data_IF_498157324980
#
_entry.id   IF_498157324980
#
_cell.length_a   1.000
_cell.length_b   1.000
_cell.length_c   1.000
_cell.angle_alpha   90.00
_cell.angle_beta   90.00
_cell.angle_gamma   90.00
#
_symmetry.space_group_name_H-M   'P 1'
#
loop_
_entity.id
_entity.type
_entity.pdbx_description
1 polymer ?
#
# COMPACT_ATOMS: atom_id res chain seq x y z
N UNK A 1 -17.01 6.40 11.97
CA UNK A 1 -16.91 6.11 10.74
C UNK A 1 -16.55 4.95 10.15
N UNK A 2 -17.16 4.53 8.87
CA UNK A 2 -16.96 3.05 8.26
C UNK A 2 -16.31 3.14 6.55
N UNK A 3 -15.28 1.79 6.94
CA UNK A 3 -14.35 1.95 6.04
C UNK A 3 -14.80 0.74 5.41
N UNK A 4 -14.57 1.27 4.36
CA UNK A 4 -14.64 0.08 3.06
C UNK A 4 -13.04 -0.39 2.99
N UNK A 5 -12.64 -1.50 2.60
CA UNK A 5 -10.93 -2.02 2.46
C UNK A 5 -10.69 -2.92 1.58
N UNK A 6 -9.89 -2.74 0.84
CA UNK A 6 -9.93 -3.50 -0.38
C UNK A 6 -8.26 -3.25 -0.67
N UNK A 7 -7.23 -4.43 -1.09
CA UNK A 7 -6.58 -4.29 -1.20
C UNK A 7 -5.68 -5.41 -2.92
N UNK A 8 -4.96 -5.13 -3.28
CA UNK A 8 -4.17 -6.29 -4.67
C UNK A 8 -5.63 -7.26 -5.53
N UNK A 9 -6.06 -5.96 -5.54
CA UNK A 9 -7.30 -6.58 -6.49
C UNK A 9 -6.81 -7.20 -7.80
N UNK A 10 -5.76 -6.98 -8.42
CA UNK A 10 -5.05 -7.41 -9.56
C UNK A 10 -5.85 -6.93 -10.93
N UNK A 11 -6.79 -6.11 -11.07
CA UNK A 11 -7.94 -6.44 -11.97
C UNK A 11 -7.32 -6.61 -13.37
N UNK A 12 -5.88 -6.13 -13.74
CA UNK A 12 -5.32 -6.74 -14.89
C UNK A 12 -5.32 -7.81 -14.71
N UNK A 13 -5.37 -9.22 -14.28
CA UNK A 13 -5.31 -10.62 -14.20
C UNK A 13 -6.67 -10.97 -14.16
N UNK A 14 -7.78 -9.98 -13.65
CA UNK A 14 -9.37 -10.54 -14.06
C UNK A 14 -10.45 -9.68 -13.08
N UNK A 15 -11.46 -9.88 -13.49
CA UNK A 15 -12.28 -8.89 -12.82
C UNK A 15 -12.51 -9.01 -11.04
N UNK A 16 -13.03 -8.40 -10.70
CA UNK A 16 -13.68 -8.97 -9.00
C UNK A 16 -14.65 -7.99 -9.10
N UNK A 17 -15.60 -8.99 -8.46
CA UNK A 17 -16.74 -8.79 -8.09
C UNK A 17 -16.86 -7.92 -6.64
N UNK A 18 -16.71 -6.93 -6.61
CA UNK A 18 -17.01 -5.89 -5.24
C UNK A 18 -18.17 -5.53 -4.97
N UNK A 19 -19.37 -5.52 -3.98
CA UNK A 19 -20.72 -5.86 -3.50
C UNK A 19 -20.36 -3.58 -3.26
N UNK A 20 -21.50 -3.15 -3.72
CA UNK A 20 -21.87 -2.12 -3.03
C UNK A 20 -22.14 -2.22 -1.22
N UNK A 21 -21.80 -1.13 -0.34
CA UNK A 21 -21.41 -0.91 0.92
C UNK A 21 -21.91 0.04 1.60
N UNK A 22 -22.37 -0.18 3.06
CA UNK A 22 -22.83 1.23 3.69
C UNK A 22 -21.51 1.57 4.17
N UNK A 23 -20.25 1.90 4.01
CA UNK A 23 -19.27 2.32 4.18
C UNK A 23 -19.22 4.12 3.86
N UNK A 24 -18.58 5.23 4.53
CA UNK A 24 -18.72 6.19 4.48
C UNK A 24 -17.39 6.21 3.47
N UNK A 25 -16.28 5.69 3.62
CA UNK A 25 -15.11 6.33 3.05
C UNK A 25 -14.64 4.85 2.12
N UNK A 26 -13.80 4.71 1.19
CA UNK A 26 -13.52 3.63 0.71
C UNK A 26 -11.95 3.53 0.51
N UNK A 27 -10.79 2.67 1.07
CA UNK A 27 -9.75 2.52 0.83
C UNK A 27 -9.33 1.62 0.45
N UNK A 28 -8.51 2.13 -0.78
CA UNK A 28 -7.27 1.12 -1.96
C UNK A 28 -6.01 1.21 -1.47
N UNK A 29 -5.96 -0.05 -0.83
CA UNK A 29 -4.43 0.11 -0.56
C UNK A 29 -3.40 -0.75 -1.38
N UNK A 30 -3.35 -0.31 -2.49
CA UNK A 30 -2.24 -0.44 -4.01
C UNK A 30 -2.62 -1.81 -4.30
N UNK A 31 -1.81 -2.04 -5.43
CA UNK A 31 -2.25 -3.00 -6.59
C UNK A 31 -3.81 -3.49 -6.79
N UNK A 32 -4.29 -2.16 -7.02
CA UNK A 32 -5.63 -1.89 -7.81
C UNK A 32 -5.83 -2.80 -9.70
N UNK A 33 -4.74 -2.06 -10.25
CA UNK A 33 -4.37 -2.37 -11.63
C UNK A 33 -3.78 -1.19 -12.23
N UNK A 34 -2.88 -1.82 -13.41
CA UNK A 34 -1.73 -1.27 -13.51
C UNK A 34 -2.31 0.53 -13.76
N UNK A 35 -0.89 1.38 -14.02
CA UNK A 35 -1.21 2.72 -14.39
C UNK A 35 -2.31 2.82 -13.97
N UNK A 36 -3.00 3.79 -14.71
CA UNK A 36 -4.19 4.99 -14.84
C UNK A 36 -5.70 3.96 -14.43
N UNK A 37 -5.55 2.83 -14.73
CA UNK A 37 -6.88 1.72 -14.76
C UNK A 37 -7.41 1.91 -13.14
N UNK A 38 -6.63 2.01 -12.45
CA UNK A 38 -7.26 1.34 -11.07
C UNK A 38 -7.90 2.73 -10.48
N UNK A 39 -7.56 4.09 -10.90
CA UNK A 39 -8.35 5.14 -10.66
C UNK A 39 -9.80 5.28 -11.57
N UNK A 40 -9.78 4.68 -12.94
CA UNK A 40 -10.68 4.65 -13.62
C UNK A 40 -11.99 3.29 -12.99
N UNK A 41 -11.31 2.89 -12.89
CA UNK A 41 -12.12 1.89 -12.25
C UNK A 41 -12.47 2.68 -10.52
N UNK A 42 -11.92 2.71 -9.74
CA UNK A 42 -12.38 3.38 -8.45
C UNK A 42 -13.16 4.42 -9.11
N UNK A 43 -13.07 5.04 -9.70
CA UNK A 43 -14.74 5.99 -10.46
C UNK A 43 -15.75 5.58 -10.55
N UNK A 44 -15.60 4.72 -11.39
CA UNK A 44 -16.66 4.23 -11.93
C UNK A 44 -17.73 3.09 -10.84
N UNK A 45 -16.53 2.71 -9.85
CA UNK A 45 -16.97 1.48 -8.87
C UNK A 45 -17.72 2.11 -7.84
N UNK A 46 -17.46 3.26 -7.59
CA UNK A 46 -17.40 4.54 -6.03
C UNK A 46 -17.70 5.79 -6.18
N UNK A 47 -18.54 6.11 -7.67
CA UNK A 47 -18.62 7.69 -7.55
C UNK A 47 -19.22 8.47 -7.02
N UNK A 48 -19.80 8.29 -5.72
CA UNK A 48 -20.44 8.52 -4.72
C UNK A 48 -19.69 8.71 -3.12
N UNK A 49 -18.72 8.23 -3.17
CA UNK A 49 -18.14 7.85 -1.85
C UNK A 49 -16.51 8.53 -1.92
N UNK A 50 -16.32 9.38 -1.10
CA UNK A 50 -14.66 9.02 -0.94
C UNK A 50 -13.71 8.40 -0.96
N UNK A 51 -12.78 8.22 -1.72
CA UNK A 51 -11.57 7.31 -1.76
C UNK A 51 -10.48 7.31 -1.29
N UNK A 52 -9.53 7.18 -0.25
CA UNK A 52 -8.09 6.68 -0.19
C UNK A 52 -7.55 6.05 -1.02
N UNK A 53 -6.83 6.60 -1.92
CA UNK A 53 -5.62 5.26 -2.62
C UNK A 53 -4.49 5.89 -2.83
N UNK A 54 -3.89 4.76 -2.03
CA UNK A 54 -2.38 4.45 -2.09
C UNK A 54 -2.14 3.64 -3.19
N UNK A 55 -0.84 4.00 -4.50
CA UNK A 55 0.24 3.03 -5.30
C UNK A 55 0.55 1.64 -4.43
N UNK A 56 0.38 0.48 -5.00
CA UNK A 56 1.39 -0.37 -5.06
C UNK A 56 2.27 -0.28 -6.11
N UNK A 57 3.09 -1.27 -6.05
CA UNK A 57 4.35 -1.64 -7.12
C UNK A 57 3.33 -2.02 -8.74
N UNK A 58 2.62 -2.90 -8.65
CA UNK A 58 1.63 -2.92 -10.15
C UNK A 58 0.99 -1.76 -11.04
N UNK A 59 1.13 -0.69 -10.12
CA UNK A 59 -0.02 0.29 -10.43
C UNK A 59 1.20 0.95 -11.61
N UNK A 60 2.95 0.85 -11.32
CA UNK A 60 4.17 1.69 -11.87
C UNK A 60 4.46 0.30 -13.11
N UNK A 61 3.89 -1.13 -13.05
CA UNK A 61 4.12 -1.64 -14.45
C UNK A 61 4.17 -1.18 -15.46
N UNK A 62 5.06 -1.34 -16.35
CA UNK A 62 5.50 -0.18 -17.53
C UNK A 62 5.02 0.88 -17.47
N UNK A 63 5.39 1.87 -16.43
CA UNK A 63 5.33 3.18 -16.44
C UNK A 63 6.17 3.47 -15.77
N UNK A 64 6.55 4.77 -15.56
CA UNK A 64 7.81 5.61 -14.92
C UNK A 64 7.25 5.93 -13.49
N UNK A 65 8.51 5.97 -12.60
CA UNK A 65 8.23 5.93 -11.51
C UNK A 65 9.25 7.71 -11.44
N UNK A 66 9.01 8.44 -10.32
CA UNK A 66 7.49 9.07 -9.94
C UNK A 66 6.66 9.82 -11.28
N UNK A 67 6.95 9.95 -12.51
CA UNK A 67 6.06 9.94 -13.54
C UNK A 67 4.81 9.88 -13.68
N UNK A 68 4.29 8.38 -12.53
CA UNK A 68 3.01 7.95 -13.07
C UNK A 68 2.01 8.47 -12.02
N UNK A 69 3.07 9.03 -10.36
CA UNK A 69 2.34 9.30 -9.23
C UNK A 69 1.78 10.74 -9.99
N UNK A 70 2.75 11.57 -10.43
CA UNK A 70 2.24 13.17 -10.35
C UNK A 70 1.49 13.11 -11.52
N UNK A 71 1.47 12.10 -12.36
CA UNK A 71 0.29 12.20 -13.55
C UNK A 71 -1.42 11.95 -12.88
N UNK A 72 -0.86 10.75 -12.21
CA UNK A 72 -2.10 10.75 -11.17
C UNK A 72 -2.88 11.67 -10.11
N UNK A 73 -1.92 12.46 -9.38
CA UNK A 73 -2.22 13.44 -8.78
C UNK A 73 -2.77 13.99 -8.99
N UNK A 74 -2.52 14.96 -10.38
CA UNK A 74 -3.50 15.70 -11.38
C UNK A 74 -4.46 15.60 -11.93
N UNK A 75 -4.55 14.04 -12.17
CA UNK A 75 -6.11 13.22 -12.47
C UNK A 75 -7.17 13.40 -11.76
N UNK A 76 -6.20 13.19 -10.36
CA UNK A 76 -7.37 12.84 -9.02
C UNK A 76 -7.67 13.97 -8.50
N UNK A 77 -6.80 15.37 -8.74
CA UNK A 77 -7.20 16.51 -8.55
C UNK A 77 -8.55 17.11 -8.48
N UNK A 78 -9.18 17.67 -6.77
CA UNK A 78 -10.46 18.18 -6.67
C UNK A 78 -11.46 16.89 -7.08
N UNK A 79 -11.02 15.60 -7.43
CA UNK A 79 -12.40 14.63 -7.34
C UNK A 79 -12.37 14.01 -5.93
N UNK A 80 -13.32 13.30 -5.56
CA UNK A 80 -13.17 12.12 -4.80
C UNK A 80 -12.66 11.12 -4.14
N UNK A 81 -11.14 11.07 -5.40
CA UNK A 81 -10.23 10.33 -5.43
C UNK A 81 -9.17 11.22 -4.07
N UNK A 82 -8.52 10.59 -3.58
CA UNK A 82 -7.58 11.60 -2.80
C UNK A 82 -6.59 10.29 -2.88
N UNK A 83 -5.50 10.85 -4.00
CA UNK A 83 -4.66 9.49 -4.11
C UNK A 83 -3.60 9.89 -2.99
N UNK A 84 -2.74 9.19 -1.95
CA UNK A 84 -1.46 9.88 -1.17
C UNK A 84 -0.36 9.14 -1.45
N UNK A 85 0.56 9.52 -1.49
CA UNK A 85 1.65 9.57 -1.78
C UNK A 85 2.56 10.36 -0.95
N UNK A 86 3.26 9.77 -0.24
CA UNK A 86 4.28 11.04 1.14
C UNK A 86 3.01 12.28 1.44
N UNK A 87 1.86 12.09 1.93
CA UNK A 87 0.42 13.11 1.78
C UNK A 87 -0.29 12.76 2.49
N UNK A 88 -1.48 13.88 3.09
CA UNK A 88 -2.71 13.16 3.98
C UNK A 88 -4.02 14.10 3.70
N UNK A 89 -4.51 13.51 3.72
CA UNK A 89 -6.15 14.02 3.85
C UNK A 89 -7.08 14.38 5.23
N UNK A 90 -7.85 14.80 4.67
CA UNK A 90 -9.05 15.02 5.63
C UNK A 90 -10.60 14.56 5.61
N UNK A 91 -11.01 13.52 6.55
CA UNK A 91 -12.42 13.26 5.56
C UNK A 91 -12.90 12.54 7.33
N UNK A 92 -14.44 13.63 7.00
CA UNK A 92 -14.89 13.06 8.22
C UNK A 92 -14.23 13.63 9.71
N UNK A 93 -13.62 14.51 9.82
CA UNK A 93 -12.63 14.82 11.00
C UNK A 93 -12.07 13.64 11.41
N UNK A 94 -11.62 12.90 10.39
CA UNK A 94 -10.30 11.51 10.31
C UNK A 94 -8.99 12.36 9.01
N UNK A 95 -7.81 12.37 10.02
CA UNK A 95 -6.63 12.18 9.01
C UNK A 95 -6.31 10.52 8.43
N UNK A 96 -6.27 10.56 7.09
CA UNK A 96 -5.78 9.55 6.14
C UNK A 96 -4.03 10.08 5.83
N UNK A 97 -3.32 9.44 6.59
CA UNK A 97 -1.69 9.39 5.84
C UNK A 97 -1.44 8.45 5.26
N UNK A 98 -0.92 8.37 3.93
CA UNK A 98 -0.92 7.38 2.69
C UNK A 98 0.50 7.31 2.34
N UNK A 99 1.41 6.10 1.70
CA UNK A 99 2.21 6.58 1.14
C UNK A 99 2.74 4.75 0.31
N UNK A 100 2.96 4.33 -0.61
CA UNK A 100 3.51 3.32 -1.46
C UNK A 100 4.50 2.31 -0.26
N UNK A 101 5.27 2.74 0.16
CA UNK A 101 5.73 2.95 1.37
C UNK A 101 7.30 1.83 0.73
N UNK A 102 7.25 1.08 0.04
CA UNK A 102 8.43 0.10 -0.20
C UNK A 102 9.28 -0.49 0.63
N UNK A 103 10.44 -0.71 0.75
CA UNK A 103 11.07 -1.69 1.68
C UNK A 103 12.63 -1.04 1.08
N UNK A 104 13.00 -1.39 2.54
CA UNK A 104 14.58 -0.87 2.72
C UNK A 104 15.49 -2.16 2.75
N UNK A 105 14.78 -3.40 2.44
CA UNK A 105 15.66 -5.15 2.89
C UNK A 105 16.48 -5.44 4.33
N UNK A 106 16.50 -4.76 5.07
CA UNK A 106 16.82 -5.08 6.40
C UNK A 106 16.25 -5.78 7.42
N UNK A 107 14.86 -6.25 6.66
CA UNK A 107 14.72 -7.36 7.50
C UNK A 107 15.42 -9.29 6.94
N UNK A 108 16.74 -8.62 5.75
CA UNK A 108 17.16 -9.73 5.63
C UNK A 108 18.73 -9.34 6.09
N UNK A 109 19.74 -10.16 7.05
CA UNK A 109 20.85 -9.86 7.92
C UNK A 109 21.65 -9.43 6.64
N UNK A 110 22.13 -10.10 4.78
CA UNK A 110 22.68 -9.61 4.03
C UNK A 110 22.04 -8.40 3.57
N UNK A 111 21.10 -7.31 3.25
CA UNK A 111 20.47 -6.97 2.60
C UNK A 111 20.89 -6.24 1.51
N UNK A 112 22.40 -6.10 0.82
CA UNK A 112 22.69 -6.33 -0.68
C UNK A 112 22.23 -7.51 -1.34
N UNK A 113 22.60 -8.72 -0.74
CA UNK A 113 22.60 -10.14 -1.14
C UNK A 113 20.47 -9.97 -1.24
N UNK A 114 20.00 -9.73 -0.26
CA UNK A 114 18.52 -9.71 -0.88
C UNK A 114 18.46 -8.99 -2.15
N UNK A 115 18.51 -7.58 -1.71
CA UNK A 115 18.42 -6.43 -2.98
C UNK A 115 18.84 -7.16 -4.74
N UNK A 116 19.56 -7.94 -4.55
CA UNK A 116 20.05 -8.56 -5.82
C UNK A 116 19.19 -10.09 -6.12
N UNK A 117 18.78 -10.40 -4.79
CA UNK A 117 17.85 -11.85 -5.68
C UNK A 117 16.70 -10.96 -5.71
N UNK A 118 16.03 -9.87 -5.57
CA UNK A 118 14.80 -9.26 -5.67
C UNK A 118 14.87 -8.76 -7.26
N UNK A 119 16.43 -8.16 -7.42
CA UNK A 119 16.43 -7.75 -8.55
C UNK A 119 16.38 -8.59 -9.68
N UNK A 120 16.94 -10.26 -9.69
CA UNK A 120 16.88 -10.73 -10.40
C UNK A 120 15.70 -11.49 -10.77
N UNK A 121 14.88 -11.60 -9.84
CA UNK A 121 13.29 -12.70 -9.71
C UNK A 121 11.83 -11.70 -9.79
N UNK A 122 12.09 -10.68 -8.98
CA UNK A 122 10.86 -9.68 -9.19
C UNK A 122 10.83 -8.67 -10.46
N UNK A 123 9.20 -8.52 -11.06
CA UNK A 123 9.32 -8.15 -12.13
C UNK A 123 9.22 -6.65 -12.14
N UNK A 124 9.23 -6.18 -10.87
CA UNK A 124 9.55 -4.56 -10.27
C UNK A 124 10.70 -4.19 -11.12
N UNK A 125 11.79 -5.04 -10.56
CA UNK A 125 13.05 -4.21 -11.33
C UNK A 125 13.51 -5.33 -12.81
N UNK A 126 12.76 -5.23 -13.39
CA UNK A 126 12.40 -5.41 -14.57
C UNK A 126 11.93 -4.41 -15.36
N UNK A 127 10.38 -4.08 -15.04
CA UNK A 127 9.21 -3.44 -16.33
C UNK A 127 8.89 -1.87 -15.38
N UNK A 128 9.67 -1.45 -14.72
CA UNK A 128 9.62 -0.50 -14.12
C UNK A 128 10.35 0.53 -14.35
N UNK A 129 10.32 1.35 -15.17
CA UNK A 129 10.77 2.63 -15.70
C UNK A 129 11.48 3.91 -14.43
N UNK A 130 12.40 4.29 -13.89
CA UNK A 130 12.55 4.82 -12.95
C UNK A 130 13.25 6.45 -13.51
N UNK A 131 12.75 7.71 -13.54
CA UNK A 131 13.14 8.77 -14.17
C UNK A 131 13.45 9.56 -12.95
N UNK A 132 14.87 10.65 -13.77
CA UNK A 132 14.39 11.19 -15.06
C UNK A 132 15.53 10.32 -15.49
N UNK A 133 16.31 9.39 -15.26
CA UNK A 133 17.83 8.57 -15.34
C UNK A 133 16.82 7.26 -17.15
N UNK A 134 16.02 7.05 -16.88
CA UNK A 134 15.21 6.27 -18.08
C UNK A 134 15.85 4.78 -18.14
N UNK A 135 15.65 4.28 -16.83
CA UNK A 135 16.50 2.80 -16.55
C UNK A 135 15.49 2.14 -15.76
N UNK A 136 15.87 1.11 -15.76
CA UNK A 136 14.81 0.51 -15.14
C UNK A 136 15.20 0.29 -13.43
N UNK A 137 13.74 0.09 -12.55
CA UNK A 137 14.15 0.66 -11.72
C UNK A 137 14.97 -0.13 -10.80
N UNK A 138 15.50 -0.07 -9.32
CA UNK A 138 16.54 -0.67 -8.92
C UNK A 138 16.24 -1.10 -7.40
N UNK A 139 16.57 -1.89 -6.37
CA UNK A 139 16.11 -2.20 -4.93
C UNK A 139 16.87 -0.92 -4.44
N UNK A 140 17.96 -0.49 -4.60
CA UNK A 140 18.69 0.57 -4.09
C UNK A 140 17.71 1.69 -4.09
N UNK A 141 16.64 2.25 -5.26
CA UNK A 141 15.50 3.33 -5.67
C UNK A 141 14.72 3.29 -4.60
N UNK A 142 14.34 1.57 -4.48
CA UNK A 142 12.65 1.43 -3.48
C UNK A 142 13.41 1.67 -2.35
N UNK A 143 14.85 1.54 -1.62
CA UNK A 143 15.09 1.75 -0.34
C UNK A 143 14.75 3.05 -0.29
N UNK A 144 15.49 4.19 -1.30
CA UNK A 144 15.96 5.44 -0.85
C UNK A 144 14.52 5.92 -0.81
N UNK A 145 13.85 5.50 -1.62
CA UNK A 145 11.76 5.86 -1.27
C UNK A 145 11.26 5.78 -0.15
N UNK A 146 11.71 4.59 0.50
CA UNK A 146 11.34 3.27 1.91
C UNK A 146 11.60 4.84 2.86
N UNK A 147 13.20 4.96 2.54
CA UNK A 147 13.81 5.97 3.54
C UNK A 147 12.87 7.47 3.40
N UNK A 148 12.99 7.96 2.43
CA UNK A 148 11.68 8.95 2.37
C UNK A 148 10.64 8.89 2.71
N UNK A 149 9.69 7.57 2.93
CA UNK A 149 8.13 7.86 3.34
C UNK A 149 8.36 7.48 4.83
N UNK A 150 9.69 6.66 5.25
CA UNK A 150 9.51 6.74 6.77
C UNK A 150 10.01 8.09 7.46
N UNK A 151 10.98 9.11 7.05
CA UNK A 151 10.79 10.05 7.66
C UNK A 151 9.55 11.16 7.89
N UNK A 152 8.66 10.88 5.99
CA UNK A 152 7.42 11.31 6.60
C UNK A 152 6.81 11.20 7.28
N UNK A 153 6.46 10.26 7.17
CA UNK A 153 5.70 9.17 8.15
C UNK A 153 6.07 10.18 9.68
N UNK A 154 6.96 10.03 10.08
CA UNK A 154 7.77 10.38 11.48
C UNK A 154 6.74 11.60 11.54
N UNK A 155 7.41 12.34 10.77
CA UNK A 155 7.03 13.86 10.67
C UNK A 155 5.70 14.30 10.45
N UNK A 156 4.80 13.48 10.28
CA UNK A 156 3.36 13.49 9.84
C UNK A 156 2.42 12.82 11.56
N UNK A 157 3.40 12.00 11.67
CA UNK A 157 2.69 11.02 13.26
C UNK A 157 3.09 12.35 14.32
N UNK A 158 4.05 13.02 14.28
CA UNK A 158 4.39 13.85 15.52
C UNK A 158 3.59 14.90 15.49
N UNK A 159 2.53 15.35 14.34
CA UNK A 159 1.70 16.21 14.50
C UNK A 159 0.37 16.28 14.11
N UNK A 160 0.05 15.34 14.16
CA UNK A 160 -1.59 14.53 13.62
C UNK A 160 -2.08 13.96 15.12
N UNK A 161 -3.59 13.94 15.03
CA UNK A 161 -4.32 13.46 15.95
C UNK A 161 -4.25 12.23 16.27
N UNK A 162 -3.69 11.50 17.23
CA UNK A 162 -3.45 10.01 17.10
C UNK A 162 -4.82 8.82 17.03
N UNK A 163 -5.65 9.85 17.96
CA UNK A 163 -6.86 9.35 17.93
C UNK A 163 -7.88 9.09 16.42
N UNK A 164 -7.53 10.22 15.43
CA UNK A 164 -8.53 10.28 14.49
C UNK A 164 -7.33 9.95 13.36
N UNK A 165 -6.06 9.25 13.30
CA UNK A 165 -5.48 8.93 12.23
C UNK A 165 -5.76 7.79 12.21
N UNK A 166 -5.32 7.56 10.52
CA UNK A 166 -5.01 5.71 10.05
C UNK A 166 -3.91 6.45 9.05
N UNK A 167 -3.35 5.30 8.92
CA UNK A 167 -2.07 5.10 8.38
C UNK A 167 -2.67 4.30 6.85
N UNK A 168 -2.29 4.10 5.86
CA UNK A 168 -2.49 3.20 4.69
C UNK A 168 -1.18 3.62 3.96
N UNK A 169 -0.78 2.32 3.75
CA UNK A 169 0.48 2.09 3.24
C UNK A 169 0.18 0.47 1.88
N UNK A 170 0.58 0.18 0.72
CA UNK A 170 1.08 -0.59 0.24
C UNK A 170 1.83 -1.88 0.72
N UNK A 171 3.13 -1.69 1.27
CA UNK A 171 4.29 -2.66 1.68
C UNK A 171 3.72 -2.52 3.02
N UNK A 172 4.08 -3.78 3.37
CA UNK A 172 4.09 -4.30 4.93
C UNK A 172 4.67 -3.54 5.89
N UNK A 173 4.77 -2.53 6.69
CA UNK A 173 5.39 -2.16 8.16
C UNK A 173 6.03 -2.93 9.21
N UNK A 174 5.86 -4.45 8.85
CA UNK A 174 6.55 -5.59 10.42
C UNK A 174 6.47 -6.67 9.08
N UNK A 175 7.10 -7.59 9.85
CA UNK A 175 7.68 -9.22 9.28
C UNK A 175 6.67 -9.89 9.91
N UNK A 176 5.49 -9.67 10.95
CA UNK A 176 4.71 -10.17 11.21
C UNK A 176 3.35 -10.33 10.32
N UNK A 177 3.47 -9.29 9.28
CA UNK A 177 2.48 -9.83 8.10
C UNK A 177 2.54 -10.65 7.14
N UNK A 178 3.63 -10.74 7.11
CA UNK A 178 4.45 -12.31 5.80
C UNK A 178 3.89 -13.53 6.17
N UNK A 179 3.34 -14.18 5.11
CA UNK A 179 2.99 -15.63 5.55
C UNK A 179 4.17 -16.65 6.15
N UNK A 180 3.61 -17.62 7.04
CA UNK A 180 4.61 -18.29 7.64
C UNK A 180 5.50 -19.45 6.80
N UNK A 181 5.06 -19.44 5.69
CA UNK A 181 5.82 -20.53 4.33
C UNK A 181 6.54 -19.45 3.90
N UNK A 182 6.73 -18.77 3.50
CA UNK A 182 7.67 -17.22 3.44
C UNK A 182 8.73 -17.31 4.10
N UNK A 183 8.87 -17.24 5.40
CA UNK A 183 9.28 -16.89 6.42
C UNK A 183 11.33 -17.37 5.85
N UNK A 184 11.32 -18.20 4.83
CA UNK A 184 13.02 -18.22 4.62
C UNK A 184 13.23 -18.10 3.06
N UNK A 185 12.03 -17.09 2.97
CA UNK A 185 12.10 -16.60 1.46
C UNK A 185 13.22 -15.24 1.21
N UNK A 186 14.38 -15.48 0.43
CA UNK A 186 14.88 -14.81 -0.15
C UNK A 186 14.38 -13.09 -0.52
N UNK A 187 13.50 -13.49 -0.98
CA UNK A 187 12.68 -12.25 -1.64
C UNK A 187 11.34 -11.12 0.06
N UNK A 188 11.43 -12.00 0.99
CA UNK A 188 10.55 -11.92 2.41
C UNK A 188 11.08 -10.14 2.30
N UNK A 189 12.45 -9.78 2.65
CA UNK A 189 12.62 -8.25 2.78
C UNK A 189 12.34 -7.39 1.73
N UNK A 190 11.66 -7.87 0.48
CA UNK A 190 11.17 -6.86 -0.31
C UNK A 190 9.43 -7.04 0.29
N UNK A 191 9.25 -7.70 0.90
CA UNK A 191 7.93 -6.98 1.19
C UNK A 191 7.00 -6.40 2.05
N UNK A 192 7.91 -6.62 3.17
CA UNK A 192 8.04 -5.99 4.56
C UNK A 192 9.32 -5.52 5.14
N UNK A 193 9.16 -4.43 6.15
CA UNK A 193 10.30 -4.04 6.86
C UNK A 193 10.36 -3.85 8.26
N UNK A 194 10.89 -3.25 8.90
CA UNK A 194 11.09 -3.78 10.34
C UNK A 194 10.31 -2.29 10.65
N UNK A 195 9.21 -1.74 11.00
CA UNK A 195 8.75 -0.75 11.09
C UNK A 195 8.14 -0.73 12.85
N UNK A 196 7.82 -2.04 13.40
CA UNK A 196 7.38 -2.35 14.51
C UNK A 196 7.40 -1.05 15.35
N UNK A 197 8.76 -0.45 15.56
CA UNK A 197 8.46 0.44 16.76
C UNK A 197 8.15 1.85 16.21
N UNK A 198 7.84 2.11 14.90
CA UNK A 198 7.32 3.41 14.54
C UNK A 198 5.51 3.11 14.70
N UNK A 199 5.29 1.83 14.23
CA UNK A 199 3.86 1.54 14.36
C UNK A 199 3.07 1.64 15.77
N UNK A 200 3.79 1.03 16.78
CA UNK A 200 3.87 0.83 18.56
C UNK A 200 3.45 2.77 18.65
N UNK A 201 5.06 3.16 18.47
CA UNK A 201 5.00 4.59 18.92
C UNK A 201 3.98 5.60 18.20
N UNK A 202 3.37 5.25 16.87
CA UNK A 202 2.54 6.11 16.32
C UNK A 202 0.97 6.34 17.27
N UNK A 203 0.91 5.58 18.11
CA UNK A 203 -0.51 4.92 18.53
C UNK A 203 -1.89 5.36 17.99
N UNK A 204 -2.21 5.33 16.35
CA UNK A 204 -3.44 5.15 16.16
C UNK A 204 -3.43 4.00 15.93
N UNK A 205 -4.89 4.40 15.53
CA UNK A 205 -6.30 3.36 16.02
C UNK A 205 -6.14 1.77 14.97
N UNK A 206 -5.75 2.17 13.51
CA UNK A 206 -5.49 1.52 12.46
C UNK A 206 -4.34 1.73 11.46
N UNK A 207 -3.70 1.01 10.65
CA UNK A 207 -2.65 0.96 9.90
C UNK A 207 -3.12 -0.22 9.10
N UNK A 208 -3.33 0.16 7.24
CA UNK A 208 -4.02 -0.48 6.42
C UNK A 208 -2.59 -1.18 5.56
N UNK A 209 -2.80 -2.33 5.49
CA UNK A 209 -1.84 -2.77 3.78
C UNK A 209 -2.25 -3.33 3.13
N UNK A 210 -1.27 -3.85 2.35
CA UNK A 210 -1.28 -4.93 1.12
C UNK A 210 -0.48 -5.67 0.92
N UNK A 211 0.08 -5.91 -0.54
CA UNK A 211 1.27 -6.35 -0.98
C UNK A 211 1.81 -7.64 -0.49
N UNK A 212 1.60 -8.43 0.52
CA UNK A 212 2.02 -9.91 0.95
C UNK A 212 1.01 -10.88 0.56
N UNK A 213 -0.26 -10.86 0.26
CA UNK A 213 -0.89 -11.52 -0.43
C UNK A 213 -1.32 -12.60 0.80
N UNK A 214 -1.42 -12.14 1.66
CA UNK A 214 -1.66 -12.61 3.12
C UNK A 214 -2.39 -11.98 4.33
N UNK A 215 -3.80 -12.27 4.48
CA UNK A 215 -4.71 -11.87 5.02
C UNK A 215 -4.12 -11.54 6.56
N UNK A 216 -3.76 -10.36 7.25
CA UNK A 216 -3.89 -10.59 8.29
C UNK A 216 -4.44 -9.19 9.27
N UNK A 217 -5.02 -9.82 10.61
CA UNK A 217 -5.37 -8.75 11.57
C UNK A 217 -4.90 -8.94 13.03
N UNK A 218 -4.08 -8.13 13.05
CA UNK A 218 -3.02 -7.87 14.62
C UNK A 218 -2.95 -7.00 14.95
N UNK A 219 -2.47 -6.97 16.53
CA UNK A 219 -2.21 -5.81 17.14
C UNK A 219 -0.88 -5.32 17.30
N UNK A 220 0.38 -4.21 17.22
CA UNK A 220 1.39 -3.64 17.97
C UNK A 220 0.90 -2.59 18.39
N UNK A 221 1.39 -2.25 19.61
CA UNK A 221 1.06 -1.61 20.59
C UNK A 221 -0.38 -1.62 20.60
N UNK A 222 -1.01 -0.08 20.14
CA UNK A 222 -2.26 -0.02 20.54
C UNK A 222 -3.27 0.17 18.94
N UNK A 223 -2.30 0.20 17.90
CA UNK A 223 -2.19 0.12 16.30
C UNK A 223 -2.40 -1.34 16.17
N UNK A 224 -3.77 -1.17 15.97
CA UNK A 224 -4.65 -2.59 14.64
C UNK A 224 -3.59 -2.09 13.17
N UNK A 225 -3.24 -3.75 13.14
CA UNK A 225 -2.67 -2.98 11.23
C UNK A 225 -3.55 -4.57 10.87
N UNK A 226 -4.30 -4.46 9.86
CA UNK A 226 -5.01 -4.75 8.53
C UNK A 226 -5.10 -4.82 7.18
N UNK A 227 -5.64 -6.21 6.66
CA UNK A 227 -5.39 -6.00 5.40
C UNK A 227 -6.62 -7.12 4.83
N UNK A 228 -6.54 -6.47 3.66
CA UNK A 228 -8.10 -7.36 3.19
C UNK A 228 -7.58 -7.46 1.75
N UNK A 229 -6.49 -8.30 1.38
CA UNK A 229 -5.75 -8.08 -0.13
C UNK A 229 -6.82 -9.83 -0.97
N UNK A 230 -6.96 -9.42 -2.03
CA UNK A 230 -7.48 -10.15 -2.85
C UNK A 230 -6.71 -11.64 -3.18
N UNK A 231 -5.30 -10.92 -4.03
CA UNK A 231 -4.74 -11.89 -4.57
C UNK A 231 -4.75 -12.08 -6.30
N UNK A 232 -4.03 -13.15 -6.35
CA UNK A 232 -4.20 -13.01 -7.63
C UNK A 232 -4.95 -13.79 -7.97
N UNK A 233 -6.19 -14.13 -9.51
CA UNK A 233 -7.29 -14.92 -9.41
C UNK A 233 -7.34 -16.26 -9.60
N UNK A 234 -6.14 -16.59 -9.88
CA UNK A 234 -6.02 -18.20 -9.38
C UNK A 234 -5.30 -18.56 -8.56
N UNK A 235 -4.97 -17.58 -7.40
CA UNK A 235 -3.93 -17.96 -6.00
C UNK A 235 -4.82 -17.16 -5.40
N UNK A 236 -6.16 -17.21 -5.01
CA UNK A 236 -6.89 -16.02 -4.36
C UNK A 236 -6.53 -16.18 -2.59
N UNK A 237 -6.09 -14.53 -1.78
CA UNK A 237 -5.96 -14.82 -0.58
C UNK A 237 -6.76 -15.50 0.33
N UNK A 238 -6.38 -16.16 1.56
CA UNK A 238 -7.29 -16.71 2.19
C UNK A 238 -8.02 -15.60 2.96
N UNK A 239 -9.26 -15.68 3.03
CA UNK A 239 -9.95 -14.72 4.20
C UNK A 239 -10.19 -13.05 3.26
N UNK A 240 -10.03 -13.42 2.18
CA UNK A 240 -10.52 -12.00 1.18
C UNK A 240 -12.50 -12.00 1.27
N UNK A 241 -12.34 -10.41 1.53
CA UNK A 241 -14.09 -10.23 1.90
C UNK A 241 -14.26 -9.25 0.93
N UNK A 242 -14.83 -9.13 -0.07
CA UNK A 242 -14.99 -7.95 -0.91
C UNK A 242 -15.90 -6.86 -0.57
N UNK A 243 -16.92 -7.49 0.70
CA UNK A 243 -17.89 -6.69 1.34
C UNK A 243 -17.33 -6.04 2.68
N UNK A 244 -15.60 -6.22 3.03
CA UNK A 244 -14.79 -5.82 4.43
C UNK A 244 -15.33 -4.32 4.96
N UNK A 245 -16.22 -3.81 5.34
CA UNK A 245 -16.40 -2.98 6.17
C UNK A 245 -15.91 -3.22 7.79
N UNK A 246 -14.83 -1.88 8.58
CA UNK A 246 -14.62 -1.70 9.53
C UNK A 246 -15.52 -0.30 10.00
N UNK A 247 -15.71 -0.46 11.40
CA UNK A 247 -15.54 1.05 12.20
C UNK A 247 -14.65 1.61 13.04
N UNK A 248 -14.46 2.74 12.89
CA UNK A 248 -13.45 3.46 13.44
C UNK A 248 -13.74 4.27 14.44
#
# INVERSE_FOLDING_TARGET
MRLHILCDLHLEFGSAKIPPTEADVVVLAGDIHLGREGGKWARSRFPDKPIIYVLGNHEFYRHSLPELTETLKRETDGSHIHLLENSSVEINGHTFLGCTLWTDFQLSPDPEGAMQAAEGIMSDYSIIEFSPERRVLRARDTARLHAKSVTWLRGALAKCDRARTIVVTHHAPSDRSEAPYHANSPLKPAFASDLDSLVEQSGVPLWIHGHTHYNVDYVIGSTRVLTNQRGYPDELCKGFDPSLVIEI
#
